data_IF_070256148013
#
_entry.id   IF_070256148013
#
_cell.length_a   1.000
_cell.length_b   1.000
_cell.length_c   1.000
_cell.angle_alpha   90.00
_cell.angle_beta   90.00
_cell.angle_gamma   90.00
#
_symmetry.space_group_name_H-M   'P 1'
#
loop_
_entity.id
_entity.type
_entity.pdbx_description
1 polymer ?
#
# COMPACT_ATOMS: atom_id res chain seq x y z
N UNK A 1 15.44 -12.26 -9.57
CA UNK A 1 14.25 -12.13 -8.82
C UNK A 1 14.46 -12.96 -7.69
N UNK A 2 14.11 -12.17 -6.99
CA UNK A 2 13.47 -12.21 -5.71
C UNK A 2 12.60 -12.11 -5.70
N UNK A 3 11.55 -12.66 -4.87
CA UNK A 3 9.60 -12.60 -5.25
C UNK A 3 9.32 -12.38 -3.74
N UNK A 4 7.88 -11.97 -3.73
CA UNK A 4 7.16 -12.42 -2.65
C UNK A 4 7.26 -13.67 -1.93
N UNK A 5 7.52 -14.38 -2.88
CA UNK A 5 7.35 -15.57 -2.10
C UNK A 5 8.70 -15.87 -1.05
N UNK A 6 10.00 -15.43 -0.88
CA UNK A 6 10.51 -15.27 -0.36
C UNK A 6 10.49 -14.23 1.22
N UNK A 7 9.47 -12.86 0.70
CA UNK A 7 8.87 -12.58 1.27
C UNK A 7 7.56 -13.44 2.86
N UNK A 8 7.12 -14.17 2.03
CA UNK A 8 6.28 -15.33 2.62
C UNK A 8 7.32 -16.53 3.62
N UNK A 9 8.10 -17.15 2.96
CA UNK A 9 9.21 -17.76 3.59
C UNK A 9 9.69 -17.34 4.95
N UNK A 10 10.12 -15.73 4.61
CA UNK A 10 10.56 -14.96 5.70
C UNK A 10 9.76 -15.02 6.70
N UNK A 11 7.89 -14.86 6.54
CA UNK A 11 7.24 -14.82 7.63
C UNK A 11 7.03 -16.28 8.34
N UNK A 12 7.06 -17.39 7.52
CA UNK A 12 7.40 -18.69 7.85
C UNK A 12 8.37 -18.86 8.82
N UNK A 13 9.30 -18.63 8.74
CA UNK A 13 10.65 -18.23 9.75
C UNK A 13 10.52 -17.60 11.07
N UNK A 14 10.13 -16.53 10.79
CA UNK A 14 10.15 -15.41 11.84
C UNK A 14 8.88 -15.98 12.89
N UNK A 15 8.44 -16.58 12.45
CA UNK A 15 7.09 -16.99 13.52
C UNK A 15 6.55 -18.89 13.97
N UNK A 16 8.06 -18.98 12.88
CA UNK A 16 8.27 -20.97 13.05
C UNK A 16 6.81 -21.41 12.70
N UNK A 17 6.31 -21.33 11.86
CA UNK A 17 5.11 -21.68 11.19
C UNK A 17 5.65 -22.72 9.92
N UNK A 18 4.83 -23.57 9.77
CA UNK A 18 4.82 -24.30 8.26
C UNK A 18 4.00 -23.50 7.17
N UNK A 19 3.21 -22.41 7.53
CA UNK A 19 1.82 -21.96 6.67
C UNK A 19 1.18 -20.48 7.00
N UNK A 20 1.09 -19.83 6.08
CA UNK A 20 0.54 -18.87 5.94
C UNK A 20 -0.85 -18.79 5.80
N UNK A 21 -1.50 -18.09 7.24
CA UNK A 21 -3.06 -17.92 7.11
C UNK A 21 -3.52 -17.31 6.11
N UNK A 22 -4.95 -17.29 5.61
CA UNK A 22 -5.67 -16.82 4.69
C UNK A 22 -5.11 -15.30 4.47
N UNK A 23 -5.36 -14.86 6.19
CA UNK A 23 -5.00 -13.64 5.92
C UNK A 23 -3.57 -12.95 5.93
N UNK A 24 -2.82 -13.79 5.64
CA UNK A 24 -1.36 -12.67 5.33
C UNK A 24 -1.23 -13.31 3.69
N UNK A 25 -1.55 -14.31 3.31
CA UNK A 25 -1.58 -14.47 1.86
C UNK A 25 -2.77 -13.25 1.41
N UNK A 26 -3.21 -12.95 1.74
CA UNK A 26 -4.24 -11.49 1.35
C UNK A 26 -3.53 -10.52 1.48
N UNK A 27 -3.06 -10.16 2.84
CA UNK A 27 -2.27 -9.08 2.57
C UNK A 27 -0.69 -9.21 1.61
N UNK A 28 -0.20 -10.46 1.50
CA UNK A 28 0.95 -10.39 0.63
C UNK A 28 0.64 -9.66 -0.79
N UNK A 29 -0.34 -10.36 -1.21
CA UNK A 29 -0.71 -10.07 -2.53
C UNK A 29 -1.23 -9.20 -2.76
N UNK A 30 -1.54 -8.35 -1.73
CA UNK A 30 -2.15 -6.69 -1.81
C UNK A 30 -1.17 -6.00 -1.69
N UNK A 31 -0.17 -6.62 -1.32
CA UNK A 31 1.56 -5.37 -1.46
C UNK A 31 1.54 -5.67 -2.92
N UNK A 32 2.10 -6.69 -2.91
CA UNK A 32 2.29 -7.04 -4.62
C UNK A 32 1.61 -6.39 -5.33
N UNK A 33 0.37 -6.50 -5.88
CA UNK A 33 -0.66 -5.84 -6.75
C UNK A 33 -0.33 -4.25 -6.64
N UNK A 34 -0.25 -3.70 -5.24
CA UNK A 34 0.39 -2.13 -4.80
C UNK A 34 1.66 -1.79 -5.06
N UNK A 35 2.32 -2.78 -6.00
CA UNK A 35 3.42 -2.93 -6.32
C UNK A 35 4.69 -2.02 -5.10
N UNK A 36 4.49 -2.81 -4.25
CA UNK A 36 5.57 -2.43 -2.93
C UNK A 36 7.06 -3.54 -3.27
N UNK A 37 7.87 -2.79 -3.54
CA UNK A 37 8.83 -3.28 -3.57
C UNK A 37 9.41 -4.28 -2.19
N UNK A 38 9.61 -5.81 -2.72
CA UNK A 38 9.65 -6.66 -2.24
C UNK A 38 10.71 -6.49 -0.88
N UNK A 39 12.15 -5.39 -0.92
CA UNK A 39 13.22 -5.63 -0.30
C UNK A 39 12.62 -5.23 1.24
N UNK A 40 11.61 -3.71 0.74
CA UNK A 40 11.30 -2.76 1.77
C UNK A 40 10.11 -3.33 2.62
N UNK A 41 9.48 -4.20 1.59
CA UNK A 41 8.58 -5.46 2.53
C UNK A 41 9.21 -6.04 3.61
N UNK A 42 10.36 -6.95 3.41
CA UNK A 42 11.43 -8.21 3.98
C UNK A 42 11.75 -7.20 5.39
N UNK A 43 12.49 -6.29 4.99
CA UNK A 43 12.85 -5.42 5.89
C UNK A 43 11.71 -5.26 7.08
N UNK A 44 10.47 -4.59 6.60
CA UNK A 44 9.58 -3.75 7.45
C UNK A 44 9.37 -4.97 8.05
N UNK A 45 9.22 -6.25 7.83
CA UNK A 45 8.86 -7.79 8.63
C UNK A 45 10.10 -7.82 9.88
N UNK A 46 10.79 -7.93 8.77
CA UNK A 46 12.28 -8.03 9.71
C UNK A 46 11.75 -7.25 11.23
N UNK A 47 11.87 -5.83 10.80
CA UNK A 47 11.79 -4.25 12.01
C UNK A 47 10.82 -5.27 12.76
N UNK A 48 9.75 -5.21 12.60
CA UNK A 48 8.34 -5.74 13.23
C UNK A 48 8.40 -6.56 13.83
N UNK A 49 8.88 -7.52 13.49
CA UNK A 49 9.18 -9.09 14.42
C UNK A 49 10.20 -9.08 15.43
N UNK A 50 10.93 -8.16 15.08
CA UNK A 50 12.36 -8.10 15.94
C UNK A 50 11.95 -7.26 17.44
N UNK A 51 11.11 -6.29 17.46
CA UNK A 51 9.81 -5.78 18.52
C UNK A 51 9.21 -7.11 19.38
N UNK A 52 9.48 -7.95 18.89
CA UNK A 52 7.97 -8.96 19.70
C UNK A 52 8.89 -9.93 20.47
N UNK A 53 8.56 -10.07 21.22
CA UNK A 53 8.83 -11.77 22.25
C UNK A 53 8.37 -12.99 20.92
N UNK A 54 9.98 -13.98 21.04
CA UNK A 54 9.50 -15.66 20.01
C UNK A 54 8.15 -15.42 20.31
N UNK A 55 7.61 -16.42 21.55
CA UNK A 55 6.52 -17.04 21.84
C UNK A 55 5.30 -15.92 21.87
N UNK A 56 5.03 -14.85 21.11
CA UNK A 56 4.29 -14.09 20.41
C UNK A 56 4.40 -13.62 19.50
N UNK A 57 5.37 -14.28 18.47
CA UNK A 57 5.64 -14.39 17.17
C UNK A 57 4.70 -14.78 16.44
N UNK A 58 4.35 -16.37 16.40
CA UNK A 58 3.48 -16.98 15.85
C UNK A 58 2.18 -16.96 15.68
N UNK A 59 1.91 -16.36 16.83
CA UNK A 59 -0.02 -15.91 16.86
C UNK A 59 -0.11 -14.29 16.83
N UNK A 60 1.27 -13.31 15.85
CA UNK A 60 1.03 -11.91 15.19
C UNK A 60 1.06 -12.03 13.98
N UNK A 61 -0.22 -11.38 13.12
CA UNK A 61 -0.46 -11.91 12.29
C UNK A 61 1.22 -10.40 11.46
N UNK A 62 0.81 -11.21 9.76
CA UNK A 62 1.97 -9.94 9.22
C UNK A 62 1.89 -9.02 9.14
N UNK A 63 0.02 -8.68 9.04
CA UNK A 63 -0.39 -7.07 8.31
C UNK A 63 0.10 -6.46 9.28
N UNK A 64 0.56 -7.12 10.40
CA UNK A 64 0.58 -5.50 11.75
C UNK A 64 2.04 -4.80 11.38
N UNK A 65 2.61 -5.43 10.38
CA UNK A 65 3.89 -4.60 9.81
C UNK A 65 3.63 -3.82 8.79
N UNK A 66 1.99 -3.61 8.30
CA UNK A 66 2.04 -2.27 7.42
C UNK A 66 1.98 -1.00 7.88
N UNK A 67 2.17 -0.78 8.83
CA UNK A 67 2.80 0.28 8.97
C UNK A 67 4.53 0.61 9.63
N UNK A 68 5.14 0.12 9.41
CA UNK A 68 6.54 0.04 9.83
C UNK A 68 6.91 -0.26 8.49
N UNK A 69 6.32 -0.97 7.46
CA UNK A 69 6.37 -1.07 5.73
C UNK A 69 6.29 0.39 5.02
N UNK A 70 5.39 1.31 5.19
CA UNK A 70 4.55 2.15 4.84
C UNK A 70 5.71 3.48 5.21
N UNK A 71 6.32 3.34 6.56
CA UNK A 71 7.48 4.15 7.33
C UNK A 71 8.59 4.30 6.47
N UNK A 72 8.91 3.17 6.55
CA UNK A 72 10.22 2.14 5.43
C UNK A 72 10.44 2.90 3.74
N UNK A 73 8.99 2.83 3.18
CA UNK A 73 8.73 2.88 1.64
C UNK A 73 8.83 5.06 1.60
N UNK A 74 8.40 5.09 2.83
CA UNK A 74 8.30 6.68 3.06
C UNK A 74 9.41 7.88 3.04
N UNK A 75 10.20 6.65 3.98
CA UNK A 75 11.77 6.95 4.40
C UNK A 75 12.95 6.85 2.90
N UNK A 76 12.72 5.34 1.77
CA UNK A 76 13.37 5.35 1.00
C UNK A 76 12.65 6.43 -0.19
N UNK A 77 11.51 6.53 -0.46
CA UNK A 77 11.10 7.84 -1.31
C UNK A 77 11.93 8.63 -0.95
N UNK A 78 12.19 9.42 0.47
CA UNK A 78 12.68 11.02 0.53
C UNK A 78 13.69 10.64 0.03
N UNK A 79 14.70 9.85 0.26
CA UNK A 79 16.14 9.27 0.08
C UNK A 79 16.62 9.09 -1.36
N UNK A 80 15.04 9.17 -2.36
CA UNK A 80 15.65 8.54 -3.57
C UNK A 80 14.91 9.73 -4.87
N UNK A 81 14.42 10.83 -3.92
CA UNK A 81 13.94 12.36 -4.29
C UNK A 81 15.29 12.94 -5.40
N UNK A 82 16.07 13.00 -4.82
CA UNK A 82 17.51 13.56 -5.86
C UNK A 82 17.83 12.77 -7.15
N UNK A 83 17.55 11.82 -7.28
CA UNK A 83 17.51 11.36 -8.59
C UNK A 83 16.93 12.17 -9.85
N UNK A 84 17.85 13.17 -10.92
CA UNK A 84 17.36 13.35 -11.99
C UNK A 84 16.16 12.48 -12.64
N UNK A 85 15.21 12.73 -12.73
CA UNK A 85 13.86 12.04 -13.36
C UNK A 85 13.05 12.97 -14.18
N UNK A 86 12.22 12.83 -15.35
CA UNK A 86 11.74 13.57 -15.94
C UNK A 86 9.96 13.85 -14.65
N UNK A 87 9.87 14.13 -13.93
CA UNK A 87 8.97 13.93 -12.73
C UNK A 87 7.70 14.84 -12.83
N UNK A 88 8.19 16.33 -13.37
CA UNK A 88 7.32 16.88 -14.04
C UNK A 88 5.80 16.35 -14.50
N UNK A 89 6.85 16.40 -15.58
CA UNK A 89 5.69 15.50 -16.79
C UNK A 89 5.31 14.03 -16.06
N UNK A 90 5.42 12.93 -15.64
CA UNK A 90 4.91 12.44 -14.70
C UNK A 90 3.53 12.81 -13.70
N UNK A 91 4.21 13.81 -13.09
CA UNK A 91 3.40 14.15 -12.18
C UNK A 91 1.94 15.28 -13.00
N UNK A 92 2.07 15.30 -13.92
CA UNK A 92 0.94 15.98 -14.84
C UNK A 92 0.22 15.13 -15.58
N UNK A 93 0.77 13.57 -15.94
CA UNK A 93 0.34 12.71 -16.42
C UNK A 93 -0.74 11.82 -15.31
N UNK A 94 -0.18 12.18 -14.14
CA UNK A 94 -0.97 11.47 -13.02
C UNK A 94 -2.00 12.43 -12.32
N UNK A 95 -1.84 13.74 -12.83
CA UNK A 95 -3.10 14.95 -12.19
C UNK A 95 -4.30 14.73 -13.23
N UNK A 96 -4.07 14.15 -14.64
CA UNK A 96 -4.90 14.44 -15.67
C UNK A 96 -5.85 13.04 -15.43
N UNK A 97 -4.97 11.77 -15.36
CA UNK A 97 -5.58 10.43 -14.83
C UNK A 97 -6.78 10.77 -13.38
N UNK A 98 -6.10 11.37 -12.43
CA UNK A 98 -6.91 11.70 -11.80
C UNK A 98 -8.22 12.89 -11.64
N UNK A 99 -7.99 13.65 -12.28
CA UNK A 99 -8.71 14.70 -12.56
C UNK A 99 -10.12 14.03 -13.64
N UNK A 100 -10.35 12.65 -13.76
CA UNK A 100 -11.30 11.73 -14.82
C UNK A 100 -12.58 11.26 -13.56
N UNK A 101 -11.55 11.16 -12.16
CA UNK A 101 -12.35 11.11 -10.83
C UNK A 101 -12.78 11.93 -9.84
N UNK A 102 -11.98 13.18 -10.04
CA UNK A 102 -12.15 14.26 -8.66
C UNK A 102 -11.87 15.28 -9.63
N UNK A 103 -11.92 16.70 -8.86
CA UNK A 103 -11.26 17.81 -9.20
C UNK A 103 -10.50 17.27 -8.91
N UNK A 104 -9.19 18.32 -9.35
CA UNK A 104 -7.81 18.74 -9.25
C UNK A 104 -7.71 20.00 -9.09
N UNK A 105 -7.32 20.18 -7.92
CA UNK A 105 -6.90 21.94 -8.06
C UNK A 105 -5.49 22.36 -8.71
N UNK A 106 -5.23 23.17 -9.35
CA UNK A 106 -4.19 24.13 -9.85
C UNK A 106 -3.37 23.99 -9.01
N UNK A 107 -2.10 23.34 -8.91
CA UNK A 107 -1.03 23.15 -8.06
C UNK A 107 0.15 22.75 -8.84
N UNK A 108 0.90 23.56 -8.06
CA UNK A 108 2.66 23.97 -8.48
C UNK A 108 3.32 23.34 -7.57
N UNK A 109 3.90 21.97 -7.56
CA UNK A 109 5.27 21.82 -6.92
C UNK A 109 6.60 22.37 -6.75
N UNK A 110 7.27 22.38 -5.47
CA UNK A 110 8.31 23.25 -5.63
C UNK A 110 9.26 22.16 -6.21
N UNK A 111 9.44 20.72 -5.44
CA UNK A 111 10.11 19.88 -5.76
C UNK A 111 9.34 18.13 -6.01
N UNK A 112 10.09 16.95 -5.92
CA UNK A 112 9.47 15.59 -6.44
C UNK A 112 8.75 15.02 -5.25
N UNK A 113 9.42 15.97 -4.27
CA UNK A 113 8.67 15.66 -3.05
C UNK A 113 7.15 15.72 -2.29
N UNK A 114 6.98 17.42 -2.77
CA UNK A 114 6.21 18.02 -2.69
C UNK A 114 4.80 17.65 -3.80
N UNK A 115 5.33 17.47 -4.83
CA UNK A 115 4.35 16.41 -6.02
C UNK A 115 4.08 14.97 -5.36
N UNK A 116 5.05 13.99 -5.09
CA UNK A 116 4.40 13.24 -4.39
C UNK A 116 3.21 13.07 -3.26
N UNK A 117 3.66 14.26 -2.35
CA UNK A 117 2.61 14.46 -1.31
C UNK A 117 1.46 14.93 -1.92
N UNK A 118 1.16 15.90 -2.95
CA UNK A 118 -0.06 16.45 -3.45
C UNK A 118 -0.62 14.74 -3.59
N UNK A 119 0.22 13.80 -4.77
CA UNK A 119 -0.39 13.02 -5.46
C UNK A 119 -1.41 12.30 -4.45
N UNK A 120 -0.20 11.81 -2.79
CA UNK A 120 -0.80 11.21 -1.95
C UNK A 120 -2.53 11.50 -1.58
N UNK A 121 -2.50 12.87 -0.92
CA UNK A 121 -3.69 13.52 -0.78
C UNK A 121 -4.77 13.26 -1.51
N UNK A 122 -4.46 13.64 -2.99
CA UNK A 122 -5.30 13.49 -3.74
C UNK A 122 -5.80 12.01 -4.35
N UNK A 123 -4.71 11.20 -4.33
CA UNK A 123 -5.22 9.82 -3.97
C UNK A 123 -6.34 9.67 -2.90
N UNK A 124 -6.01 9.97 -1.59
CA UNK A 124 -7.17 9.87 -0.36
C UNK A 124 -7.97 10.33 -0.34
N UNK A 125 -8.09 11.76 -1.29
CA UNK A 125 -9.60 12.20 -1.52
C UNK A 125 -10.16 11.11 -2.75
N UNK A 126 -9.21 10.43 -3.70
CA UNK A 126 -10.10 9.69 -4.80
C UNK A 126 -11.04 8.46 -4.13
N UNK A 127 -10.15 7.52 -2.77
CA UNK A 127 -10.83 6.56 -2.65
C UNK A 127 -11.67 6.94 -1.63
N UNK A 128 -11.87 8.31 -0.90
CA UNK A 128 -13.15 8.75 -0.27
C UNK A 128 -14.12 9.02 -0.98
N UNK A 129 -13.78 9.42 -2.36
CA UNK A 129 -15.13 9.82 -3.37
C UNK A 129 -15.47 8.31 -3.92
N UNK A 130 -15.00 7.83 -3.91
CA UNK A 130 -15.28 6.50 -4.68
C UNK A 130 -15.88 5.39 -3.68
N UNK A 131 -15.35 5.30 -2.67
CA UNK A 131 -16.05 4.62 -1.34
C UNK A 131 -17.49 5.41 -1.03
N UNK A 132 -17.32 6.33 -1.36
CA UNK A 132 -18.86 7.32 -0.57
C UNK A 132 -19.81 7.24 -1.84
N UNK A 133 -19.36 7.08 -2.81
CA UNK A 133 -20.14 6.94 -4.21
C UNK A 133 -20.49 5.42 -4.80
N UNK A 134 -19.92 4.57 -3.71
CA UNK A 134 -20.21 2.94 -3.84
C UNK A 134 -21.80 2.68 -3.33
N UNK A 135 -22.34 1.92 -3.96
CA UNK A 135 -23.82 1.34 -3.55
C UNK A 135 -23.52 0.61 -2.37
N UNK A 136 -24.67 0.62 -1.37
CA UNK A 136 -24.79 0.17 0.18
C UNK A 136 -24.39 -1.26 0.64
N UNK A 137 -24.99 -1.88 -0.31
CA UNK A 137 -24.96 -3.15 -0.35
C UNK A 137 -23.51 -3.77 -0.66
N UNK A 138 -22.55 -2.79 -1.96
CA UNK A 138 -21.43 -3.36 -2.05
C UNK A 138 -20.65 -2.39 -1.10
N UNK A 139 -20.45 -1.49 -0.25
CA UNK A 139 -19.29 -1.37 0.90
C UNK A 139 -19.97 -2.62 2.03
N UNK A 140 -21.06 -2.89 2.45
CA UNK A 140 -21.36 -4.14 3.34
C UNK A 140 -20.80 -5.34 2.64
N UNK A 141 -20.83 -5.82 1.75
CA UNK A 141 -20.32 -6.74 1.10
C UNK A 141 -18.66 -6.58 0.98
N UNK A 142 -17.92 -6.03 0.88
CA UNK A 142 -16.44 -5.37 0.86
C UNK A 142 -15.98 -5.16 2.43
N UNK A 143 -16.80 -4.96 3.42
CA UNK A 143 -16.57 -4.57 4.68
C UNK A 143 -16.47 -6.67 5.46
N UNK A 144 -17.71 -7.32 4.93
CA UNK A 144 -17.69 -8.58 5.50
C UNK A 144 -16.53 -9.67 4.91
N UNK A 145 -16.42 -9.36 3.22
CA UNK A 145 -14.90 -9.72 2.98
C UNK A 145 -13.41 -9.61 3.30
N UNK A 146 -13.55 -8.59 4.56
CA UNK A 146 -12.22 -8.25 5.14
C UNK A 146 -12.46 -8.00 6.29
N UNK A 147 -13.37 -8.69 6.75
CA UNK A 147 -14.08 -8.37 8.00
C UNK A 147 -12.39 -9.18 9.07
N UNK A 148 -11.95 -9.82 8.58
CA UNK A 148 -10.70 -10.48 9.52
C UNK A 148 -9.85 -9.74 9.78
N UNK A 149 -9.80 -8.44 8.91
CA UNK A 149 -8.65 -7.37 9.27
C UNK A 149 -9.87 -5.93 10.35
N UNK A 150 -10.96 -6.21 10.73
CA UNK A 150 -11.35 -4.91 11.42
C UNK A 150 -10.87 -4.83 12.68
N UNK A 151 -9.79 -5.05 13.46
CA UNK A 151 -9.27 -5.07 14.55
C UNK A 151 -8.25 -3.91 14.34
N UNK A 152 -7.65 -3.99 12.90
CA UNK A 152 -6.53 -3.24 12.43
C UNK A 152 -6.89 -2.16 10.96
N UNK A 153 -7.83 -1.05 11.87
CA UNK A 153 -8.53 0.25 10.51
C UNK A 153 -7.26 0.24 9.39
N UNK A 154 -5.91 0.18 9.87
CA UNK A 154 -4.76 0.50 8.82
C UNK A 154 -5.21 -0.48 7.36
N UNK A 155 -4.52 -1.33 8.52
CA UNK A 155 -4.76 -2.87 7.38
C UNK A 155 -6.09 -3.03 6.63
N UNK A 156 -7.41 -2.78 7.49
CA UNK A 156 -8.45 -3.12 6.36
C UNK A 156 -9.03 -2.18 5.34
N UNK A 157 -8.42 -0.53 5.66
CA UNK A 157 -8.21 0.40 4.73
C UNK A 157 -7.31 0.09 3.92
N UNK A 158 -6.48 -0.01 3.91
CA UNK A 158 -5.22 -0.87 2.97
C UNK A 158 -6.37 -1.75 1.78
N UNK A 159 -6.64 -2.56 2.17
CA UNK A 159 -7.03 -3.94 1.31
C UNK A 159 -8.68 -3.07 0.79
N UNK A 160 -9.75 -2.12 1.48
CA UNK A 160 -10.61 -1.93 0.74
C UNK A 160 -10.08 -1.11 -0.51
N UNK A 161 -9.26 -0.26 0.30
CA UNK A 161 -8.37 0.57 -1.17
C UNK A 161 -8.00 -0.53 -2.29
N UNK A 162 -7.42 -0.95 -2.32
CA UNK A 162 -7.19 -2.50 -2.93
C UNK A 162 -8.16 -3.22 -3.92
N UNK A 163 -9.20 -3.19 -3.01
CA UNK A 163 -10.23 -3.38 -4.36
C UNK A 163 -11.25 -2.37 -5.11
N UNK A 164 -11.34 -1.21 -4.33
CA UNK A 164 -11.64 0.05 -5.09
C UNK A 164 -10.46 0.21 -6.40
N UNK A 165 -8.96 0.24 -6.31
CA UNK A 165 -8.04 0.62 -6.93
C UNK A 165 -8.53 -0.65 -8.40
N UNK A 166 -9.07 -1.95 -8.07
CA UNK A 166 -9.18 -2.96 -8.66
C UNK A 166 -10.16 -3.01 -9.79
N UNK A 167 -11.58 -2.57 -9.10
CA UNK A 167 -12.86 -2.66 -9.35
C UNK A 167 -12.96 -1.49 -10.43
N UNK A 168 -12.06 0.01 -10.33
CA UNK A 168 -12.27 1.36 -11.19
C UNK A 168 -11.12 1.28 -12.61
N UNK A 169 -9.88 0.01 -12.34
CA UNK A 169 -9.32 -0.12 -13.01
C UNK A 169 -7.89 1.24 -13.24
N UNK A 170 -7.37 1.28 -11.75
CA UNK A 170 -6.60 2.15 -11.16
C UNK A 170 -5.55 2.41 -11.25
N UNK A 171 -4.28 2.45 -11.70
CA UNK A 171 -2.93 2.78 -11.46
C UNK A 171 -2.71 3.43 -9.61
N UNK A 172 -1.27 3.33 -10.46
CA UNK A 172 -0.71 3.76 -9.06
C UNK A 172 -0.33 5.11 -8.99
N UNK A 173 -0.97 5.72 -8.47
CA UNK A 173 -0.63 7.64 -8.46
C UNK A 173 0.71 8.00 -7.47
N UNK A 174 1.69 7.34 -7.65
CA UNK A 174 3.38 7.61 -7.19
C UNK A 174 4.62 7.84 -7.94
N UNK A 175 5.10 8.95 -8.08
CA UNK A 175 6.04 9.01 -8.78
C UNK A 175 7.19 8.38 -8.64
N UNK A 176 6.87 7.30 -7.51
CA UNK A 176 8.75 6.39 -7.03
C UNK A 176 7.89 5.07 -7.98
N UNK A 177 6.77 4.55 -8.01
CA UNK A 177 6.26 3.71 -8.59
C UNK A 177 6.14 3.83 -10.27
N UNK A 178 6.87 3.10 -11.06
CA UNK A 178 7.14 2.50 -12.61
C UNK A 178 5.76 1.63 -12.70
N UNK A 179 4.86 2.49 -13.87
CA UNK A 179 4.19 1.89 -14.09
C UNK A 179 4.33 0.90 -15.31
N UNK A 180 3.94 -0.36 -15.01
CA UNK A 180 4.57 -1.70 -15.76
C UNK A 180 3.83 -1.56 -16.94
#
# INVERSE_FOLDING_TARGET
MSSYREVAELILKLKGELFLSPRERWFLKRLEESAYPWQLVEEGLKRFYAKLPPERRKKTPAFFALAEIERLRKKAIKNSAGKEDNWRERFKSLLEKLGEYIEVPKVEPKDKMSAEEILANLESKLYKHLWENLPEEEKKALLKKYAQFKQDKTALSFMIKGELRKKFGLGVFSLFVEER
#
